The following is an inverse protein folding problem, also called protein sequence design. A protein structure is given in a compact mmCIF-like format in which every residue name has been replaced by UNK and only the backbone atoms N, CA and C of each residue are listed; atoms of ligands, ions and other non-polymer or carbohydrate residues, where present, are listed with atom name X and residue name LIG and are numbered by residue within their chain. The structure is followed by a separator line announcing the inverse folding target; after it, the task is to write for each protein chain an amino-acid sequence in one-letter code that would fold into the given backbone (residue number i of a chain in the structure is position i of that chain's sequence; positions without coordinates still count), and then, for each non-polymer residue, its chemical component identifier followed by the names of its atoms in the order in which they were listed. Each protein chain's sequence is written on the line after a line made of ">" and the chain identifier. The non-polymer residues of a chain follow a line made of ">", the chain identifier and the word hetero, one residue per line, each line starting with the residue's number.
data_IF_881289128291
#
_entry.id   IF_881289128291
#
_cell.length_a   1.000
_cell.length_b   1.000
_cell.length_c   1.000
_cell.angle_alpha   90.00
_cell.angle_beta   90.00
_cell.angle_gamma   90.00
#
_symmetry.space_group_name_H-M   'P 1'
#
loop_
_entity.id
_entity.type
_entity.pdbx_description
1 polymer ?
#
# COMPACT_ATOMS: atom_id res chain seq x y z
N UNK A 1 21.51 12.88 -57.32
CA UNK A 1 20.47 12.41 -56.85
C UNK A 1 21.16 12.54 -54.78
N UNK A 2 21.28 13.92 -53.67
CA UNK A 2 21.89 13.26 -53.20
C UNK A 2 20.84 12.85 -52.09
N UNK A 3 20.78 11.74 -51.13
CA UNK A 3 19.99 10.77 -50.09
C UNK A 3 20.42 11.52 -49.47
N UNK A 4 19.38 12.93 -48.21
CA UNK A 4 19.42 12.82 -47.29
C UNK A 4 19.29 12.31 -45.97
N UNK A 5 20.79 12.33 -45.52
CA UNK A 5 20.55 11.08 -44.30
C UNK A 5 19.22 12.07 -43.26
N UNK A 6 18.21 11.30 -43.09
CA UNK A 6 17.88 11.75 -41.46
C UNK A 6 18.65 11.57 -40.48
N UNK A 7 18.78 12.24 -39.55
CA UNK A 7 19.73 12.20 -38.42
C UNK A 7 18.29 11.59 -37.80
N UNK A 8 18.69 10.43 -36.83
CA UNK A 8 18.02 9.66 -35.90
C UNK A 8 18.33 11.43 -34.87
N UNK A 9 17.04 11.66 -34.70
CA UNK A 9 16.72 12.33 -33.31
C UNK A 9 17.22 11.45 -32.09
N UNK A 10 17.96 12.22 -31.27
CA UNK A 10 18.60 11.50 -30.45
C UNK A 10 17.03 11.35 -29.41
N UNK A 11 16.31 10.46 -29.29
CA UNK A 11 14.94 10.74 -28.33
C UNK A 11 15.92 10.08 -27.11
N UNK A 12 16.12 11.26 -26.22
CA UNK A 12 16.53 10.87 -24.94
C UNK A 12 15.50 9.86 -23.98
N UNK A 13 15.90 9.40 -23.42
CA UNK A 13 15.39 7.91 -22.18
C UNK A 13 14.05 8.48 -21.88
N UNK A 14 12.96 7.54 -22.73
CA UNK A 14 11.70 7.95 -22.42
C UNK A 14 11.26 7.11 -21.09
N UNK A 15 10.41 8.50 -20.46
CA UNK A 15 9.68 8.30 -19.49
C UNK A 15 10.01 9.26 -18.22
N UNK A 16 10.20 9.07 -17.07
CA UNK A 16 10.54 10.39 -16.02
C UNK A 16 11.89 10.59 -15.85
N UNK A 17 12.40 11.43 -15.99
CA UNK A 17 13.73 11.79 -15.55
C UNK A 17 14.37 10.83 -14.09
N UNK A 18 15.33 10.14 -14.04
CA UNK A 18 15.86 9.31 -12.48
C UNK A 18 16.21 10.61 -11.95
N UNK A 19 15.59 10.89 -10.83
CA UNK A 19 16.33 11.52 -9.21
C UNK A 19 17.59 10.99 -8.20
N UNK A 20 18.45 11.27 -8.33
CA UNK A 20 18.98 10.59 -7.65
C UNK A 20 19.23 10.83 -6.17
N UNK A 21 18.59 11.92 -5.87
CA UNK A 21 18.27 12.05 -3.96
C UNK A 21 17.01 10.47 -3.91
N UNK A 22 16.18 10.41 -5.08
CA UNK A 22 15.18 9.48 -4.43
C UNK A 22 15.53 7.83 -4.85
N UNK A 23 16.68 7.38 -5.32
CA UNK A 23 17.26 6.44 -5.96
C UNK A 23 18.30 6.22 -4.41
N UNK A 24 18.92 7.31 -3.48
CA UNK A 24 19.49 7.08 -2.54
C UNK A 24 18.76 6.15 -1.22
N UNK A 25 17.32 7.65 -1.38
CA UNK A 25 16.63 7.18 -0.20
C UNK A 25 15.77 5.93 -0.40
N UNK A 26 15.48 5.69 -1.92
CA UNK A 26 14.93 4.01 -1.73
C UNK A 26 16.30 3.08 -1.29
N UNK A 27 17.27 3.03 -1.92
CA UNK A 27 18.47 2.60 -1.84
C UNK A 27 18.53 2.11 -0.01
N UNK A 28 18.42 3.06 0.43
CA UNK A 28 19.14 3.70 2.12
C UNK A 28 17.88 2.41 2.62
N UNK A 29 16.21 2.57 2.49
CA UNK A 29 15.59 2.01 2.58
C UNK A 29 15.54 0.61 2.65
N UNK A 30 15.58 0.04 1.03
CA UNK A 30 15.52 -1.05 1.06
C UNK A 30 16.61 -2.43 1.51
N UNK A 31 18.12 -1.51 1.76
CA UNK A 31 19.29 -1.95 2.27
C UNK A 31 19.48 -3.13 1.58
N UNK A 32 19.79 -3.75 2.16
CA UNK A 32 20.77 -5.39 1.41
C UNK A 32 19.91 -6.33 1.02
N UNK A 33 18.35 -6.00 1.53
CA UNK A 33 17.77 -6.98 0.81
C UNK A 33 17.69 -7.53 -0.95
N UNK A 34 17.51 -8.29 -1.79
CA UNK A 34 17.81 -8.79 -2.65
C UNK A 34 16.65 -8.14 -3.85
N UNK A 35 17.22 -8.29 -4.79
CA UNK A 35 16.45 -6.76 -5.72
C UNK A 35 15.75 -7.90 -6.58
N UNK A 36 14.55 -8.93 -6.32
CA UNK A 36 14.16 -9.98 -6.76
C UNK A 36 12.47 -9.55 -6.99
N UNK A 37 11.52 -10.05 -8.70
CA UNK A 37 10.66 -9.29 -8.90
C UNK A 37 9.63 -9.17 -7.97
N UNK A 38 9.72 -10.86 -7.20
CA UNK A 38 8.50 -11.13 -6.46
C UNK A 38 8.67 -10.33 -4.84
N UNK A 39 9.85 -9.07 -4.90
CA UNK A 39 9.46 -8.55 -3.76
C UNK A 39 9.00 -7.16 -4.03
N UNK A 40 8.40 -6.84 -4.94
CA UNK A 40 8.25 -5.72 -5.53
C UNK A 40 6.64 -4.66 -4.92
N UNK A 41 5.73 -5.66 -4.75
CA UNK A 41 4.74 -5.20 -3.32
C UNK A 41 5.59 -5.05 -2.05
N UNK A 42 6.29 -5.91 -1.65
CA UNK A 42 7.10 -5.59 -0.05
C UNK A 42 7.89 -4.35 0.08
N UNK A 43 8.16 -3.99 -1.35
CA UNK A 43 9.21 -2.61 -1.60
C UNK A 43 8.12 -1.62 -1.46
N UNK A 44 6.81 -1.87 -2.28
CA UNK A 44 6.16 -0.50 -2.60
C UNK A 44 5.31 -0.68 -1.00
N UNK A 45 5.38 -1.16 -0.14
CA UNK A 45 4.94 -1.01 1.13
C UNK A 45 5.60 -0.65 2.19
N UNK A 46 7.06 -0.88 1.90
CA UNK A 46 8.01 0.24 2.60
C UNK A 46 8.36 1.23 2.48
N UNK A 47 8.34 1.65 1.19
CA UNK A 47 8.08 3.10 0.36
C UNK A 47 7.03 3.84 1.02
N UNK A 48 5.68 3.48 0.91
CA UNK A 48 4.67 3.71 1.15
C UNK A 48 4.56 4.06 2.76
N UNK A 49 5.26 2.95 3.71
CA UNK A 49 4.99 3.10 5.45
C UNK A 49 5.97 3.92 5.48
N UNK A 50 7.00 4.46 5.35
CA UNK A 50 8.05 5.67 5.41
C UNK A 50 7.23 6.06 4.85
N UNK A 51 7.17 6.96 3.52
CA UNK A 51 7.15 8.41 2.89
C UNK A 51 5.00 8.29 3.28
N UNK A 52 4.57 7.76 3.76
CA UNK A 52 2.89 7.56 3.58
C UNK A 52 2.32 7.52 2.35
N UNK A 53 2.69 7.64 1.49
CA UNK A 53 2.71 7.37 -0.21
C UNK A 53 3.91 7.42 -1.24
N UNK A 54 3.15 6.63 -2.77
CA UNK A 54 3.88 6.22 -3.73
C UNK A 54 4.48 7.47 -4.24
N UNK A 55 5.21 8.55 -4.04
CA UNK A 55 5.28 9.91 -5.31
C UNK A 55 6.23 9.11 -6.39
N UNK A 56 5.62 9.67 -7.57
CA UNK A 56 6.27 9.71 -8.72
C UNK A 56 7.51 9.18 -9.08
N UNK A 57 8.76 10.11 -8.25
CA UNK A 57 10.11 10.18 -8.24
C UNK A 57 10.29 8.27 -7.45
N UNK A 58 9.94 8.40 -6.16
CA UNK A 58 10.24 6.94 -5.68
C UNK A 58 10.02 5.68 -6.55
N UNK A 59 8.65 5.96 -6.91
CA UNK A 59 8.51 4.94 -7.75
C UNK A 59 9.18 4.58 -9.47
N UNK A 60 9.85 5.85 -10.10
CA UNK A 60 10.99 5.64 -10.73
C UNK A 60 12.14 5.36 -10.37
N UNK A 61 12.77 5.71 -8.88
CA UNK A 61 13.64 4.93 -8.36
C UNK A 61 13.83 3.67 -8.06
N UNK A 62 12.53 3.32 -7.55
CA UNK A 62 12.26 2.01 -7.08
C UNK A 62 12.62 0.44 -8.73
N UNK A 63 12.06 1.64 -9.87
CA UNK A 63 12.13 0.52 -10.94
C UNK A 63 13.54 0.50 -11.57
N UNK A 64 14.35 1.87 -11.27
CA UNK A 64 15.69 2.06 -11.64
C UNK A 64 16.52 0.57 -10.83
N UNK A 65 16.68 0.48 -9.56
CA UNK A 65 17.10 0.05 -8.47
C UNK A 65 16.40 -1.40 -8.77
N UNK A 66 15.56 -1.79 -9.33
CA UNK A 66 15.15 -3.27 -9.22
C UNK A 66 15.53 -3.54 -11.08
N UNK A 67 15.54 -2.78 -11.50
CA UNK A 67 15.87 -2.78 -13.36
C UNK A 67 14.62 -3.52 -13.64
N UNK A 68 13.53 -2.54 -13.70
CA UNK A 68 11.99 -3.07 -13.60
C UNK A 68 11.48 -2.00 -14.84
N UNK A 69 10.83 -1.79 -15.82
CA UNK A 69 10.12 -0.89 -16.49
C UNK A 69 9.39 -0.14 -15.70
N UNK A 70 9.26 1.63 -15.73
CA UNK A 70 8.49 2.12 -14.75
C UNK A 70 7.05 1.78 -15.46
N UNK A 71 6.69 1.37 -16.02
CA UNK A 71 4.92 1.04 -16.06
C UNK A 71 4.65 -0.16 -15.72
N UNK A 72 5.77 -1.62 -15.39
CA UNK A 72 5.63 -2.49 -14.19
C UNK A 72 5.16 -1.99 -13.07
N UNK A 73 6.47 -1.14 -12.67
CA UNK A 73 6.30 -0.56 -11.33
C UNK A 73 4.99 0.22 -10.75
N UNK A 74 4.57 1.25 -12.00
CA UNK A 74 3.05 2.06 -11.82
C UNK A 74 2.08 1.14 -11.55
N UNK A 75 2.17 0.15 -12.82
CA UNK A 75 0.91 -1.09 -12.89
C UNK A 75 0.69 -1.39 -11.72
N UNK A 76 1.45 -1.94 -11.56
CA UNK A 76 1.65 -2.90 -9.49
C UNK A 76 1.02 -1.77 -8.54
N UNK A 77 1.76 -0.45 -8.23
CA UNK A 77 1.35 0.30 -7.53
C UNK A 77 -0.06 0.88 -7.87
N UNK A 78 -0.40 0.95 -8.85
CA UNK A 78 -1.82 1.81 -9.29
C UNK A 78 -3.28 0.90 -8.73
N UNK A 79 -3.01 -0.94 -9.20
CA UNK A 79 -3.81 -1.25 -8.90
C UNK A 79 -4.42 -1.59 -7.57
N UNK A 80 -3.39 -1.83 -6.33
CA UNK A 80 -3.54 -1.69 -4.93
C UNK A 80 -4.13 -0.55 -4.39
N UNK A 81 -5.80 -1.07 -4.23
CA UNK A 81 -6.78 0.35 -3.26
C UNK A 81 -5.65 0.29 -2.17
N UNK A 82 -5.31 -0.54 -1.25
CA UNK A 82 -3.98 0.15 -0.66
C UNK A 82 -3.13 1.02 -0.67
N UNK A 83 -2.38 1.05 -1.89
CA UNK A 83 -1.20 1.98 -2.23
C UNK A 83 -1.65 3.43 -2.63
N UNK A 84 -0.99 4.62 -2.43
CA UNK A 84 -1.40 6.01 -2.53
C UNK A 84 -0.13 6.60 -3.74
N UNK A 85 -0.51 6.41 -4.96
CA UNK A 85 0.60 6.64 -5.54
C UNK A 85 0.17 8.26 -5.83
N UNK A 86 0.93 9.54 -5.55
CA UNK A 86 0.76 11.05 -5.77
C UNK A 86 1.85 11.06 -7.04
N UNK A 87 0.99 11.97 -7.97
CA UNK A 87 1.74 12.50 -8.96
C UNK A 87 2.36 13.72 -9.03
N UNK A 88 3.14 14.62 -9.35
CA UNK A 88 4.17 15.30 -9.65
C UNK A 88 3.08 16.80 -9.61
N UNK A 89 3.32 17.24 -8.46
CA UNK A 89 2.25 18.29 -7.85
C UNK A 89 0.83 18.17 -6.95
N UNK A 90 0.88 17.38 -6.76
CA UNK A 90 -0.35 16.47 -6.02
C UNK A 90 -0.02 16.97 -4.85
N UNK A 91 -0.78 16.90 -3.85
CA UNK A 91 -0.80 17.00 -2.25
C UNK A 91 -0.49 15.85 -1.70
N UNK A 92 0.62 15.51 -0.81
CA UNK A 92 0.38 13.89 0.38
C UNK A 92 -0.51 14.12 1.39
N UNK A 93 -1.41 12.74 1.09
CA UNK A 93 -2.70 12.59 1.62
C UNK A 93 -2.47 12.63 3.26
N UNK A 94 -3.18 13.01 4.02
CA UNK A 94 -3.70 13.27 5.65
C UNK A 94 -2.56 12.06 6.30
N UNK A 95 -1.56 12.47 7.18
CA UNK A 95 -0.79 11.51 8.03
C UNK A 95 -1.10 10.14 7.83
N UNK A 96 -2.79 10.12 8.59
CA UNK A 96 -3.52 8.83 8.26
C UNK A 96 -4.42 8.77 7.90
N UNK A 97 -4.90 7.78 7.10
CA UNK A 97 -6.01 7.22 6.58
C UNK A 97 -6.83 5.71 7.01
N UNK A 98 -8.10 6.00 7.40
CA UNK A 98 -9.16 5.52 7.75
C UNK A 98 -10.17 4.55 6.53
N UNK A 99 -10.05 3.53 6.14
CA UNK A 99 -10.20 2.96 5.01
C UNK A 99 -11.35 1.99 5.44
N UNK A 100 -12.66 2.24 4.86
CA UNK A 100 -14.23 1.78 5.18
C UNK A 100 -14.90 0.66 4.46
N UNK A 101 -14.58 -0.64 4.58
CA UNK A 101 -15.00 -1.39 3.47
C UNK A 101 -16.57 -0.79 2.92
N UNK A 102 -16.70 -0.52 2.01
CA UNK A 102 -17.94 -0.45 1.05
C UNK A 102 -18.67 -1.50 0.72
N UNK A 103 -18.05 -2.75 0.36
CA UNK A 103 -18.72 -4.41 -0.15
C UNK A 103 -19.99 -4.46 1.02
N UNK A 104 -21.13 -5.57 0.12
CA UNK A 104 -22.05 -6.01 0.19
C UNK A 104 -22.43 -6.18 1.91
N UNK A 105 -21.75 -6.69 2.25
CA UNK A 105 -21.70 -7.30 3.50
C UNK A 105 -21.33 -6.30 4.78
N UNK A 106 -20.68 -4.95 4.50
CA UNK A 106 -20.31 -3.64 5.28
C UNK A 106 -21.30 -2.74 4.91
N UNK A 107 -21.86 -2.65 3.85
CA UNK A 107 -23.01 -1.56 3.42
C UNK A 107 -24.66 -2.04 4.11
N UNK A 108 -24.50 -3.69 4.21
CA UNK A 108 -25.34 -4.25 4.89
C UNK A 108 -25.46 -4.18 6.68
N UNK A 109 -24.06 -3.96 6.72
CA UNK A 109 -23.40 -4.14 8.29
C UNK A 109 -23.40 -1.95 8.92
N UNK A 110 -23.54 -1.38 7.87
CA UNK A 110 -23.77 0.16 8.56
C UNK A 110 -22.41 0.83 7.54
N UNK A 111 -21.84 0.33 7.22
CA UNK A 111 -21.19 1.02 6.57
C UNK A 111 -21.22 2.69 5.80
N UNK A 112 -22.57 2.87 5.31
CA UNK A 112 -22.37 3.81 5.24
C UNK A 112 -23.07 5.12 6.64
N UNK A 113 -23.32 4.74 7.24
CA UNK A 113 -22.86 5.46 8.49
C UNK A 113 -22.22 5.70 9.16
N UNK A 114 -21.37 4.56 9.50
CA UNK A 114 -19.54 5.06 9.75
C UNK A 114 -19.00 6.07 8.64
N UNK A 115 -19.24 5.89 7.61
CA UNK A 115 -18.35 6.57 6.56
C UNK A 115 -18.69 8.17 7.08
N UNK A 116 -20.03 8.13 7.11
CA UNK A 116 -20.73 9.69 7.61
C UNK A 116 -20.31 10.07 8.54
N UNK A 117 -20.55 9.41 9.88
CA UNK A 117 -20.09 9.73 11.33
C UNK A 117 -18.66 10.06 11.77
N UNK A 118 -17.43 9.18 10.37
CA UNK A 118 -16.08 9.52 10.62
C UNK A 118 -16.10 10.86 9.83
N UNK A 119 -16.48 11.26 8.50
CA UNK A 119 -16.38 12.47 7.92
C UNK A 119 -16.75 13.98 8.64
N UNK A 120 -17.72 13.40 9.74
CA UNK A 120 -18.36 14.74 10.27
C UNK A 120 -17.47 14.37 11.66
N UNK A 121 -16.59 14.16 11.81
CA UNK A 121 -15.74 14.22 13.27
C UNK A 121 -14.34 14.24 13.31
N UNK A 122 -13.76 13.85 12.09
CA UNK A 122 -12.78 14.47 12.01
C UNK A 122 -12.00 16.02 10.93
N UNK A 123 -10.53 15.92 11.04
CA UNK A 123 -10.05 16.82 10.83
C UNK A 123 -9.10 16.63 9.43
N UNK A 124 -9.73 16.57 8.38
CA UNK A 124 -9.38 16.56 7.18
C UNK A 124 -7.73 16.62 6.96
N UNK A 125 -7.33 17.41 7.58
CA UNK A 125 -5.76 17.41 7.16
C UNK A 125 -5.35 16.79 8.46
N UNK A 126 -5.29 16.16 9.31
CA UNK A 126 -5.19 15.10 10.23
C UNK A 126 -5.43 13.58 9.76
N UNK A 127 -6.54 13.39 9.33
CA UNK A 127 -7.34 11.89 9.29
C UNK A 127 -8.06 12.08 8.03
N UNK A 128 -7.63 10.96 6.79
CA UNK A 128 -8.22 11.13 5.45
C UNK A 128 -9.56 10.22 5.68
N UNK A 129 -10.57 9.80 5.95
CA UNK A 129 -11.35 9.04 5.70
C UNK A 129 -11.83 8.44 4.36
N UNK A 130 -11.52 7.05 3.40
CA UNK A 130 -12.10 7.11 2.33
C UNK A 130 -13.09 5.35 2.47
N UNK A 131 -13.46 5.49 1.11
CA UNK A 131 -13.92 3.91 0.97
C UNK A 131 -13.07 2.79 0.68
N UNK A 132 -13.04 1.90 0.69
CA UNK A 132 -12.43 0.89 0.40
C UNK A 132 -12.96 -0.64 -0.27
N UNK A 133 -12.57 -1.36 -1.46
CA UNK A 133 -13.07 -2.60 -1.60
C UNK A 133 -13.04 -3.60 -0.59
N UNK A 134 -13.81 -4.87 -0.63
CA UNK A 134 -13.84 -5.68 0.16
C UNK A 134 -12.20 -6.13 0.43
N UNK A 135 -11.49 -6.09 2.49
CA UNK A 135 -10.92 -6.59 2.63
C UNK A 135 -10.75 -7.72 2.95
N UNK A 136 -11.98 -8.59 3.13
CA UNK A 136 -12.00 -9.90 3.48
C UNK A 136 -13.06 -10.58 4.84
N UNK A 137 -13.36 -9.19 5.50
CA UNK A 137 -13.44 -9.49 6.64
C UNK A 137 -14.67 -9.39 7.13
N UNK A 138 -15.71 -9.91 5.95
CA UNK A 138 -17.25 -9.91 6.64
C UNK A 138 -17.93 -10.55 7.30
N UNK A 139 -17.02 -11.51 7.83
CA UNK A 139 -17.66 -11.95 9.19
C UNK A 139 -17.74 -10.59 9.97
N UNK A 140 -16.83 -9.50 10.32
CA UNK A 140 -16.81 -8.52 11.11
C UNK A 140 -17.74 -6.99 10.79
N UNK A 141 -18.62 -7.44 9.61
CA UNK A 141 -19.37 -6.06 9.42
C UNK A 141 -19.82 -5.26 10.06
N UNK A 142 -19.74 -3.99 10.08
CA UNK A 142 -18.77 -3.35 9.16
C UNK A 142 -17.60 -3.30 9.50
N UNK A 143 -15.91 -3.50 8.65
CA UNK A 143 -15.01 -3.71 8.63
C UNK A 143 -14.41 -2.66 8.50
N UNK A 144 -13.12 -1.90 8.65
CA UNK A 144 -12.65 -0.93 8.53
C UNK A 144 -11.11 -1.21 8.57
N UNK A 145 -10.17 -0.25 7.92
CA UNK A 145 -8.62 -0.35 8.35
C UNK A 145 -8.40 1.15 8.38
N UNK A 146 -7.51 1.17 10.00
CA UNK A 146 -6.96 2.45 10.20
C UNK A 146 -5.17 2.04 10.19
N UNK A 147 -4.30 2.79 9.24
CA UNK A 147 -3.25 2.73 8.75
C UNK A 147 -3.15 1.32 8.45
N UNK A 148 -2.43 0.61 8.83
CA UNK A 148 -2.07 -0.83 8.59
C UNK A 148 -3.16 -1.77 9.58
N UNK A 149 -3.55 -1.46 10.46
CA UNK A 149 -4.98 -2.20 11.45
C UNK A 149 -5.79 -2.27 10.85
N UNK A 150 -6.74 -3.74 11.10
CA UNK A 150 -7.91 -3.69 10.55
C UNK A 150 -8.47 -4.20 11.81
N UNK A 151 -10.22 -3.51 11.84
CA UNK A 151 -11.00 -3.37 12.37
C UNK A 151 -11.91 -4.12 12.15
N UNK A 152 -12.84 -5.16 12.97
CA UNK A 152 -14.05 -5.92 13.12
C UNK A 152 -15.15 -5.22 13.66
N UNK A 153 -16.30 -4.42 13.39
CA UNK A 153 -17.45 -4.69 13.72
C UNK A 153 -17.26 -2.91 14.19
N UNK A 154 -16.68 -2.25 12.83
CA UNK A 154 -16.24 -0.67 13.38
C UNK A 154 -17.17 0.03 13.60
N UNK A 155 -16.90 0.95 14.84
CA UNK A 155 -17.57 2.23 15.12
C UNK A 155 -16.68 3.43 15.30
N UNK A 156 -17.41 4.36 14.58
CA UNK A 156 -17.01 5.77 14.67
C UNK A 156 -15.79 6.05 15.82
N UNK A 157 -16.96 5.80 17.16
CA UNK A 157 -16.18 5.79 18.37
C UNK A 157 -14.80 5.48 18.01
N UNK A 158 -14.96 4.08 18.34
CA UNK A 158 -13.67 2.67 18.65
C UNK A 158 -12.40 3.31 17.88
N UNK A 159 -12.75 3.81 15.99
CA UNK A 159 -11.57 3.41 15.46
C UNK A 159 -10.67 5.26 15.49
N UNK A 160 -11.86 6.35 16.01
CA UNK A 160 -11.16 7.71 16.77
C UNK A 160 -10.75 7.56 18.36
N UNK A 161 -10.90 6.27 18.99
CA UNK A 161 -10.25 5.91 19.93
C UNK A 161 -8.68 5.54 19.33
N UNK A 162 -8.64 4.69 18.41
CA UNK A 162 -7.19 4.25 18.30
C UNK A 162 -6.72 5.08 17.25
N UNK A 163 -7.15 6.00 16.75
CA UNK A 163 -6.24 7.10 16.07
C UNK A 163 -5.68 7.83 17.33
N UNK A 164 -6.53 8.15 18.15
CA UNK A 164 -5.86 9.36 19.26
C UNK A 164 -4.67 8.30 20.12
N UNK A 165 -4.92 6.73 19.76
CA UNK A 165 -4.06 6.18 21.01
C UNK A 165 -2.55 5.73 19.56
N UNK A 166 -2.75 6.13 18.74
CA UNK A 166 -1.83 5.84 17.56
C UNK A 166 -1.57 4.17 17.11
N UNK A 167 -2.59 3.63 17.24
CA UNK A 167 -3.07 1.70 17.17
C UNK A 167 -3.41 1.72 16.00
N UNK A 168 -2.29 1.65 15.32
CA UNK A 168 -2.24 1.57 13.74
C UNK A 168 -1.67 0.53 12.84
N UNK A 169 -0.96 -0.28 14.16
CA UNK A 169 0.08 -1.11 13.16
C UNK A 169 -0.51 -2.67 12.97
N UNK A 170 -0.19 -3.13 12.07
CA UNK A 170 -0.41 -4.82 12.04
C UNK A 170 -0.94 -5.67 13.55
N UNK A 171 -1.78 -6.36 14.12
CA UNK A 171 -2.03 -7.50 15.08
C UNK A 171 -1.68 -8.73 14.38
N UNK A 172 -0.49 -9.14 14.82
CA UNK A 172 0.01 -10.45 14.50
C UNK A 172 -0.99 -11.28 15.27
N UNK A 173 -2.05 -12.65 15.30
CA UNK A 173 -2.78 -13.40 16.12
C UNK A 173 -1.62 -14.25 16.83
N UNK A 174 -1.71 -15.19 17.71
CA UNK A 174 -0.73 -15.91 18.08
C UNK A 174 -1.18 -17.16 16.99
N UNK A 175 -0.19 -17.69 16.48
CA UNK A 175 -0.06 -19.06 15.76
C UNK A 175 0.78 -19.83 15.92
N UNK A 176 0.57 -21.09 15.16
CA UNK A 176 1.33 -22.64 15.47
C UNK A 176 2.87 -22.06 14.85
N UNK A 177 3.76 -22.68 14.61
CA UNK A 177 4.72 -22.31 13.89
C UNK A 177 5.21 -23.35 12.92
N UNK A 178 5.47 -23.66 11.58
CA UNK A 178 5.84 -24.91 11.24
C UNK A 178 6.45 -26.07 11.72
N UNK A 179 7.69 -25.45 12.51
CA UNK A 179 8.14 -26.40 13.19
C UNK A 179 7.44 -27.10 14.17
N UNK A 180 6.73 -25.96 15.69
CA UNK A 180 5.99 -26.63 16.11
C UNK A 180 4.61 -27.51 15.50
N UNK A 181 4.58 -27.20 14.53
CA UNK A 181 2.95 -28.15 13.77
C UNK A 181 3.64 -29.52 13.66
N UNK A 182 4.54 -29.38 12.68
CA UNK A 182 5.60 -30.57 12.18
C UNK A 182 5.89 -31.51 13.41
N UNK A 183 6.50 -31.39 15.04
CA UNK A 183 6.91 -31.83 15.71
C UNK A 183 5.66 -32.25 16.30
N UNK A 184 4.28 -31.98 16.28
CA UNK A 184 2.86 -31.96 16.86
C UNK A 184 2.36 -33.06 15.57
N UNK A 185 3.26 -33.84 14.66
CA UNK A 185 2.38 -34.55 13.87
C UNK A 185 2.48 -33.97 12.22
N UNK A 186 2.32 -32.91 12.48
CA UNK A 186 1.95 -31.76 11.57
C UNK A 186 2.89 -32.89 9.38
N UNK A 187 1.55 -33.04 8.77
CA UNK A 187 2.34 -33.29 7.64
C UNK A 187 2.53 -34.73 7.26
N UNK A 188 2.35 -35.69 8.42
CA UNK A 188 2.77 -37.11 8.48
C UNK A 188 2.22 -37.70 7.44
N UNK A 189 0.86 -37.76 6.87
CA UNK A 189 0.24 -38.02 5.88
C UNK A 189 0.89 -37.75 4.29
N UNK A 190 1.22 -36.56 4.50
CA UNK A 190 2.22 -36.44 3.37
C UNK A 190 3.56 -37.04 2.97
N UNK A 191 4.20 -37.58 3.68
CA UNK A 191 5.18 -38.40 3.64
C UNK A 191 5.00 -39.95 3.75
N UNK A 192 3.96 -40.66 3.11
CA UNK A 192 3.62 -41.47 2.98
C UNK A 192 2.98 -42.14 1.37
#
# INVERSE_FOLDING_TARGET
>A
MKVQERRRRDRGPKGRPLDDSALAEVRALLGTRPRRRDLLIEFLHLIQDEYRCLSARHLRALAEDMRLAQAEVYEVASFYDHFDVVKEGEPQPAPLTIRVCDSISCMLGGAEKLLAELAGSVDPAAIRVMRAPCVGRCAGAPAARIGNREVDNATSEGLLAMARAGDTKVVVPPYTTLEAYRAAGGYQLLQK
#
